data_IF_864906325325
#
_entry.id   IF_864906325325
#
_cell.length_a   1.000
_cell.length_b   1.000
_cell.length_c   1.000
_cell.angle_alpha   90.00
_cell.angle_beta   90.00
_cell.angle_gamma   90.00
#
_symmetry.space_group_name_H-M   'P 1'
#
loop_
_entity.id
_entity.type
_entity.pdbx_description
1 polymer ?
#
# COMPACT_ATOMS: atom_id res chain seq x y z
N UNK A 1 -23.40 -15.94 -0.34
CA UNK A 1 -22.62 -15.43 -0.33
C UNK A 1 -22.47 -14.40 -1.51
N UNK A 2 -21.54 -12.78 -1.17
CA UNK A 2 -21.87 -12.15 -2.24
C UNK A 2 -20.87 -12.26 -3.18
N UNK A 3 -20.99 -11.59 -4.10
CA UNK A 3 -20.02 -11.62 -5.40
C UNK A 3 -18.96 -10.10 -4.97
N UNK A 4 -18.10 -11.30 -5.09
CA UNK A 4 -16.46 -9.95 -5.00
C UNK A 4 -15.79 -9.96 -6.12
N UNK A 5 -15.55 -8.45 -6.58
CA UNK A 5 -15.03 -8.19 -7.52
C UNK A 5 -13.49 -7.17 -7.47
N UNK A 6 -12.48 -7.30 -8.53
CA UNK A 6 -11.42 -6.55 -8.51
C UNK A 6 -12.02 -5.15 -9.63
N UNK A 7 -11.75 -4.27 -8.71
CA UNK A 7 -12.21 -2.59 -8.91
C UNK A 7 -10.98 -1.94 -9.62
N UNK A 8 -9.83 -2.12 -9.14
CA UNK A 8 -8.35 -1.37 -9.35
C UNK A 8 -6.97 -2.71 -8.80
N UNK A 9 -5.69 -1.89 -9.48
CA UNK A 9 -5.14 -2.60 -9.19
C UNK A 9 -3.65 -1.44 -9.59
N UNK A 10 -2.70 -1.03 -8.45
CA UNK A 10 -1.03 -0.81 -8.56
C UNK A 10 -0.38 -1.15 -8.34
N UNK A 11 0.91 -0.96 -8.50
CA UNK A 11 2.24 -1.26 -7.65
C UNK A 11 3.65 -0.26 -8.22
N UNK A 12 3.92 -0.19 -6.96
CA UNK A 12 5.48 0.38 -7.17
C UNK A 12 6.41 -0.16 -8.26
N UNK A 13 7.76 0.61 -8.75
CA UNK A 13 8.44 -0.16 -9.23
C UNK A 13 8.96 -0.54 -8.41
N UNK A 14 9.99 -2.09 -8.84
CA UNK A 14 10.65 -2.58 -7.34
C UNK A 14 12.39 -2.04 -7.71
N UNK A 15 12.61 -1.72 -6.40
CA UNK A 15 14.60 -1.13 -6.20
C UNK A 15 15.30 -2.27 -6.24
N UNK A 16 16.34 -2.22 -6.39
CA UNK A 16 17.37 -3.41 -6.07
C UNK A 16 17.66 -3.21 -5.05
N UNK A 17 18.37 -4.17 -4.24
CA UNK A 17 19.00 -4.27 -2.97
C UNK A 17 20.25 -2.88 -2.50
N UNK A 18 20.05 -2.09 -1.85
CA UNK A 18 20.24 -0.62 -1.60
C UNK A 18 20.40 0.39 -2.89
N UNK A 19 19.44 0.17 -3.55
CA UNK A 19 18.94 1.12 -4.88
C UNK A 19 18.07 2.26 -4.43
N UNK A 20 17.65 2.58 -5.78
CA UNK A 20 16.87 3.96 -5.88
C UNK A 20 15.95 4.34 -4.88
N UNK A 21 15.11 3.11 -4.04
CA UNK A 21 14.00 3.14 -3.37
C UNK A 21 14.54 2.60 -1.67
N UNK A 22 15.98 2.60 -1.46
CA UNK A 22 16.62 2.09 -0.68
C UNK A 22 16.06 2.79 0.72
N UNK A 23 15.85 4.29 0.68
CA UNK A 23 15.90 5.44 1.57
C UNK A 23 13.83 5.51 2.02
N UNK A 24 12.95 4.74 1.03
CA UNK A 24 12.00 4.75 1.01
C UNK A 24 11.05 3.74 1.82
N UNK A 25 10.58 3.84 2.90
CA UNK A 25 9.75 3.38 4.07
C UNK A 25 8.67 2.02 3.66
N UNK A 26 8.97 0.98 3.91
CA UNK A 26 7.37 -0.05 3.76
C UNK A 26 6.52 0.72 3.48
N UNK A 27 6.43 1.78 4.66
CA UNK A 27 4.95 2.32 5.15
C UNK A 27 4.45 3.53 3.37
N UNK A 28 5.46 4.14 3.17
CA UNK A 28 5.50 5.48 2.19
C UNK A 28 5.36 4.20 0.52
N UNK A 29 5.74 3.59 0.72
CA UNK A 29 5.77 2.37 -0.83
C UNK A 29 4.42 1.95 -1.05
N UNK A 30 3.54 1.67 0.52
CA UNK A 30 1.82 1.15 0.65
C UNK A 30 1.30 2.23 0.16
N UNK A 31 1.49 3.27 1.07
CA UNK A 31 1.01 4.78 0.58
C UNK A 31 0.75 5.19 -0.70
N UNK A 32 2.11 4.88 -1.22
CA UNK A 32 1.91 5.67 -2.56
C UNK A 32 0.95 4.41 -3.39
N UNK A 33 0.94 3.26 -3.44
CA UNK A 33 0.23 2.20 -4.24
C UNK A 33 -0.96 2.45 -3.46
N UNK A 34 -1.58 2.69 -2.60
CA UNK A 34 -2.61 2.90 -2.14
C UNK A 34 -3.87 3.93 -2.96
N UNK A 35 -2.84 4.78 -2.87
CA UNK A 35 -2.88 6.44 -3.44
C UNK A 35 -3.42 6.27 -5.05
N UNK A 36 -2.67 5.34 -5.64
CA UNK A 36 -3.19 5.48 -6.99
C UNK A 36 -3.83 4.68 -7.69
N UNK A 37 -4.03 3.14 -6.49
CA UNK A 37 -5.18 2.41 -6.47
C UNK A 37 -6.24 3.24 -6.61
N UNK A 38 -6.75 4.12 -5.50
CA UNK A 38 -7.91 4.67 -5.53
C UNK A 38 -8.06 5.68 -6.42
N UNK A 39 -6.96 6.32 -7.00
CA UNK A 39 -7.56 7.34 -7.77
C UNK A 39 -7.22 6.43 -9.08
N UNK A 40 -7.14 5.63 -9.73
CA UNK A 40 -7.21 4.57 -10.82
C UNK A 40 -8.92 4.21 -10.44
N UNK A 41 -9.18 3.70 -9.66
CA UNK A 41 -10.63 3.59 -9.40
C UNK A 41 -12.01 4.37 -9.60
N UNK A 42 -11.70 6.05 -9.19
CA UNK A 42 -12.06 7.12 -8.91
C UNK A 42 -12.76 6.81 -7.78
N UNK A 43 -12.11 6.21 -6.60
CA UNK A 43 -12.86 6.21 -5.50
C UNK A 43 -12.50 7.03 -4.21
N UNK A 44 -13.03 7.69 -3.31
CA UNK A 44 -12.93 8.25 -2.42
C UNK A 44 -12.21 7.62 -0.90
N UNK A 45 -10.93 7.71 -0.26
CA UNK A 45 -10.06 6.92 0.73
C UNK A 45 -11.69 6.90 1.27
N UNK A 46 -13.03 7.34 1.81
CA UNK A 46 -13.56 7.10 2.66
C UNK A 46 -14.77 5.95 2.84
N UNK A 47 -14.42 5.23 1.14
CA UNK A 47 -15.26 4.24 1.08
C UNK A 47 -14.42 2.87 1.29
N UNK A 48 -13.55 2.94 2.04
CA UNK A 48 -12.61 1.73 2.38
C UNK A 48 -13.07 1.75 3.57
N UNK A 49 -13.84 0.33 3.65
CA UNK A 49 -14.11 0.17 5.14
C UNK A 49 -12.98 -0.97 6.03
N UNK A 50 -12.15 -1.39 5.09
CA UNK A 50 -11.20 -2.22 5.47
C UNK A 50 -10.08 -2.41 4.82
N UNK A 51 -9.01 -2.32 5.33
CA UNK A 51 -7.48 -2.01 4.78
C UNK A 51 -6.90 -4.04 5.44
N UNK A 52 -6.40 -4.80 4.72
CA UNK A 52 -5.63 -5.43 4.82
C UNK A 52 -4.20 -5.12 4.39
N UNK A 53 -2.81 -5.24 5.02
CA UNK A 53 -1.48 -5.44 4.33
C UNK A 53 -0.72 -6.24 4.67
N UNK A 54 -0.27 -6.98 3.60
CA UNK A 54 1.07 -7.96 3.97
C UNK A 54 2.33 -6.79 3.70
N UNK A 55 3.02 -7.72 4.82
CA UNK A 55 3.99 -6.85 5.07
C UNK A 55 5.19 -8.17 5.88
N UNK A 56 6.11 -8.58 5.66
CA UNK A 56 7.32 -9.60 5.99
C UNK A 56 7.87 -9.29 7.45
N UNK A 57 8.84 -8.35 6.83
CA UNK A 57 9.98 -8.16 7.79
C UNK A 57 9.53 -6.72 8.44
N UNK A 58 9.80 -6.15 9.38
CA UNK A 58 9.86 -5.11 10.18
C UNK A 58 10.72 -4.31 9.73
N UNK A 59 10.89 -3.12 9.13
CA UNK A 59 12.22 -2.77 8.67
C UNK A 59 12.34 -1.27 8.70
N UNK A 60 10.97 -0.70 9.83
CA UNK A 60 11.29 0.63 9.81
C UNK A 60 10.47 0.94 11.11
N UNK A 61 11.07 1.89 11.51
CA UNK A 61 10.45 2.34 13.55
C UNK A 61 8.79 2.21 13.19
N UNK A 62 8.07 2.87 12.46
CA UNK A 62 6.75 2.62 12.67
C UNK A 62 6.27 0.95 11.60
N UNK A 63 6.95 0.32 11.73
CA UNK A 63 6.64 -0.98 10.62
C UNK A 63 5.26 -1.82 11.06
N UNK A 64 5.32 -2.00 12.77
CA UNK A 64 4.38 -2.59 13.72
C UNK A 64 2.76 -1.63 13.13
N UNK A 65 2.65 -0.18 12.84
CA UNK A 65 1.41 0.48 12.18
C UNK A 65 1.07 0.77 11.31
N UNK A 66 1.95 0.33 10.36
CA UNK A 66 1.76 0.34 8.77
C UNK A 66 0.36 0.39 8.30
N UNK A 67 -0.55 -0.49 8.40
CA UNK A 67 -2.07 -0.65 7.97
C UNK A 67 -2.68 0.37 8.81
N UNK A 68 -2.25 1.24 10.04
CA UNK A 68 -2.86 2.53 10.53
C UNK A 68 -2.57 3.32 9.92
N UNK A 69 -0.91 4.15 9.16
CA UNK A 69 -0.33 4.79 8.56
C UNK A 69 -0.82 4.83 7.28
N UNK A 70 -1.23 4.17 6.70
CA UNK A 70 -2.05 3.96 4.95
C UNK A 70 -3.39 4.68 5.06
#
# INVERSE_FOLDING_TARGET
MEKIVFISGKRTPFGAFGGSLKDVSATDLSVTTAKATLEQAGLSPEKVEHLVLGNVVQSGSDAAYIPKHI
#
